data_IF_533208009659
#
_entry.id   IF_533208009659
#
_cell.length_a   1.000
_cell.length_b   1.000
_cell.length_c   1.000
_cell.angle_alpha   90.00
_cell.angle_beta   90.00
_cell.angle_gamma   90.00
#
_symmetry.space_group_name_H-M   'P 1'
#
loop_
_entity.id
_entity.type
_entity.pdbx_description
1 polymer ?
#
# COMPACT_ATOMS: atom_id res chain seq x y z
N UNK A 1 9.75 20.21 4.25
CA UNK A 1 10.23 18.13 4.30
C UNK A 1 10.39 17.71 5.78
N UNK A 2 9.45 16.86 6.16
CA UNK A 2 9.59 16.58 7.42
C UNK A 2 10.10 15.50 7.42
N UNK A 3 10.74 15.10 8.60
CA UNK A 3 11.82 14.39 9.23
C UNK A 3 11.32 12.74 8.60
N UNK A 4 10.02 13.04 8.91
CA UNK A 4 9.71 11.43 8.24
C UNK A 4 9.60 11.16 6.46
N UNK A 5 9.11 12.46 6.17
CA UNK A 5 9.71 12.21 4.30
C UNK A 5 11.17 11.29 4.14
N UNK A 6 11.96 12.84 4.90
CA UNK A 6 13.25 12.30 4.58
C UNK A 6 13.84 10.66 4.93
N UNK A 7 13.27 10.01 6.21
CA UNK A 7 13.46 8.56 6.88
C UNK A 7 13.02 7.83 6.05
N UNK A 8 11.66 8.04 5.36
CA UNK A 8 11.24 7.36 3.80
C UNK A 8 12.21 7.06 2.72
N UNK A 9 12.84 8.32 2.44
CA UNK A 9 13.46 8.49 1.34
C UNK A 9 15.03 7.55 1.90
N UNK A 10 15.56 6.94 2.74
CA UNK A 10 16.83 6.35 2.94
C UNK A 10 15.96 4.97 3.18
N UNK A 11 15.19 4.22 2.71
CA UNK A 11 14.57 3.58 2.74
C UNK A 11 14.97 2.48 1.45
N UNK A 12 15.41 1.08 1.33
CA UNK A 12 15.95 0.80 -0.37
C UNK A 12 14.37 -0.29 -0.39
N UNK A 13 13.83 -0.42 -1.29
CA UNK A 13 12.62 -1.46 -2.19
C UNK A 13 12.97 -2.04 -2.74
N UNK A 14 14.23 -2.07 -3.26
CA UNK A 14 14.46 -2.64 -4.74
C UNK A 14 15.07 -4.11 -4.54
N UNK A 15 14.16 -4.60 -5.91
CA UNK A 15 13.88 -6.51 -5.97
C UNK A 15 12.98 -6.76 -4.83
N UNK A 16 12.66 -6.18 -4.09
CA UNK A 16 11.22 -6.68 -2.74
C UNK A 16 9.89 -6.59 -3.83
N UNK A 17 9.15 -7.78 -3.48
CA UNK A 17 7.72 -7.36 -3.69
C UNK A 17 6.86 -6.65 -2.73
N UNK A 18 6.21 -5.99 -3.34
CA UNK A 18 5.47 -4.58 -2.97
C UNK A 18 4.10 -5.00 -1.70
N UNK A 19 3.77 -6.63 -1.20
CA UNK A 19 3.22 -6.56 0.32
C UNK A 19 4.55 -6.71 1.10
N UNK A 20 5.67 -7.26 0.69
CA UNK A 20 6.88 -7.15 1.46
C UNK A 20 7.30 -6.42 1.86
N UNK A 21 7.52 -5.27 1.20
CA UNK A 21 7.75 -3.60 1.15
C UNK A 21 7.21 -2.89 2.64
N UNK A 22 5.71 -2.83 1.68
CA UNK A 22 4.57 -2.69 2.64
C UNK A 22 4.72 -2.69 4.33
N UNK A 23 4.93 -4.30 4.52
CA UNK A 23 5.40 -4.48 5.73
C UNK A 23 6.37 -4.29 6.31
N UNK A 24 7.56 -3.81 5.96
CA UNK A 24 8.60 -3.72 6.34
C UNK A 24 8.19 -2.46 6.50
N UNK A 25 8.21 -1.69 5.96
CA UNK A 25 7.65 -0.37 5.75
C UNK A 25 6.81 0.18 7.60
N UNK A 26 5.30 -0.64 7.39
CA UNK A 26 4.57 -0.38 8.70
C UNK A 26 5.51 -0.88 10.16
N UNK A 27 6.00 -1.56 9.92
CA UNK A 27 6.81 -2.36 10.99
C UNK A 27 8.15 -1.35 11.75
N UNK A 28 8.34 -0.44 11.16
CA UNK A 28 9.10 0.77 11.64
C UNK A 28 8.35 2.00 12.24
N UNK A 29 7.25 1.86 11.64
CA UNK A 29 6.67 3.37 11.75
C UNK A 29 5.18 2.46 13.08
N UNK A 30 5.44 3.26 14.21
CA UNK A 30 4.08 3.14 15.04
C UNK A 30 2.86 3.77 14.59
N UNK A 31 1.84 2.96 14.36
CA UNK A 31 0.65 2.65 13.67
C UNK A 31 -0.25 4.23 14.39
N UNK A 32 -0.94 5.17 13.95
CA UNK A 32 -1.19 5.94 14.99
C UNK A 32 -2.59 5.81 15.09
N UNK A 33 -3.08 5.48 16.23
CA UNK A 33 -3.98 5.33 17.05
C UNK A 33 -5.63 5.44 15.71
N UNK A 34 -5.89 6.70 14.97
CA UNK A 34 -7.28 7.14 14.68
C UNK A 34 -6.66 7.99 14.08
N UNK A 35 -5.85 8.25 12.90
CA UNK A 35 -5.73 9.03 11.61
C UNK A 35 -5.86 8.53 10.08
N UNK A 36 -6.99 8.18 9.49
CA UNK A 36 -7.22 8.01 8.03
C UNK A 36 -6.54 8.82 7.24
N UNK A 37 -6.60 9.81 7.13
CA UNK A 37 -5.64 10.96 6.38
C UNK A 37 -4.25 10.43 6.58
N UNK A 38 -3.37 10.38 7.66
CA UNK A 38 -2.38 10.02 7.82
C UNK A 38 -1.72 8.42 7.06
N UNK A 39 -2.63 7.32 7.62
CA UNK A 39 -2.28 6.63 6.40
C UNK A 39 -2.08 7.02 5.06
N UNK A 40 -3.25 7.67 4.70
CA UNK A 40 -3.43 7.77 3.15
C UNK A 40 -1.85 8.69 2.66
N UNK A 41 -1.25 9.50 3.64
CA UNK A 41 -0.21 10.09 3.33
C UNK A 41 1.32 9.41 3.42
N UNK A 42 1.08 8.75 4.34
CA UNK A 42 1.99 7.13 4.56
C UNK A 42 1.98 6.23 3.24
N UNK A 43 1.16 6.12 2.62
CA UNK A 43 1.09 5.22 1.81
C UNK A 43 1.25 6.26 0.17
N UNK A 44 0.91 7.26 0.39
CA UNK A 44 1.42 8.54 -0.96
C UNK A 44 3.04 8.56 -1.11
N UNK A 45 3.72 8.87 0.59
CA UNK A 45 4.96 8.52 0.47
C UNK A 45 5.92 7.08 0.24
N UNK A 46 4.93 6.19 0.72
CA UNK A 46 5.74 4.95 0.54
C UNK A 46 5.45 4.54 -0.77
N UNK A 47 4.59 4.65 -1.83
CA UNK A 47 4.27 4.25 -3.71
C UNK A 47 5.53 5.43 -4.33
N UNK A 48 5.92 6.69 -3.56
CA UNK A 48 6.52 7.24 -4.65
C UNK A 48 7.63 6.48 -4.66
N UNK A 49 8.44 6.65 -2.98
CA UNK A 49 9.55 5.52 -2.55
C UNK A 49 9.67 4.20 -3.77
N UNK A 50 8.61 3.47 -3.27
CA UNK A 50 8.85 1.90 -4.21
C UNK A 50 9.09 2.08 -5.44
N UNK A 51 8.09 2.63 -6.17
CA UNK A 51 8.09 3.36 -7.90
C UNK A 51 9.38 3.37 -8.06
N UNK A 52 10.25 4.85 -7.17
CA UNK A 52 11.46 5.38 -7.44
C UNK A 52 12.44 3.84 -7.43
N UNK A 53 12.35 3.47 -6.59
CA UNK A 53 13.13 1.62 -6.19
C UNK A 53 13.25 1.06 -7.81
N UNK A 54 11.73 1.39 -8.12
CA UNK A 54 11.70 -0.13 -8.81
C UNK A 54 11.00 0.38 -10.14
N UNK A 55 11.13 1.55 -11.00
CA UNK A 55 11.14 1.97 -12.14
C UNK A 55 10.99 0.75 -13.29
N UNK A 56 11.41 0.02 -13.19
CA UNK A 56 11.91 -0.88 -14.52
C UNK A 56 10.27 -2.38 -14.07
N UNK A 57 9.49 -2.25 -12.80
CA UNK A 57 7.91 -2.77 -13.06
C UNK A 57 7.07 -1.93 -14.03
N UNK A 58 7.42 -0.93 -14.37
CA UNK A 58 6.23 0.02 -15.18
C UNK A 58 4.93 0.31 -14.32
N UNK A 59 5.08 0.18 -13.54
CA UNK A 59 3.78 0.99 -12.71
C UNK A 59 3.84 1.81 -11.99
N UNK A 60 2.77 2.88 -12.33
CA UNK A 60 2.80 4.12 -11.91
C UNK A 60 2.77 4.13 -10.43
N UNK A 61 3.40 5.53 -9.71
CA UNK A 61 2.79 5.95 -8.17
C UNK A 61 1.47 5.55 -8.08
N UNK A 62 0.42 6.21 -8.53
CA UNK A 62 -1.00 5.95 -8.19
C UNK A 62 -1.59 4.59 -8.43
N UNK A 63 -0.84 3.72 -9.64
CA UNK A 63 -1.33 2.06 -9.33
C UNK A 63 -0.97 1.36 -8.02
N UNK A 64 0.66 1.51 -7.54
CA UNK A 64 1.11 1.62 -6.44
C UNK A 64 -0.15 1.45 -5.21
N UNK A 65 -0.57 2.86 -4.97
CA UNK A 65 -1.00 3.28 -4.31
C UNK A 65 -2.13 2.63 -3.87
N UNK A 66 -3.12 2.36 -4.80
CA UNK A 66 -4.15 1.76 -5.21
C UNK A 66 -3.80 0.26 -5.15
N UNK A 67 -2.94 -0.41 -5.05
CA UNK A 67 -2.39 -1.68 -4.67
C UNK A 67 -2.32 -2.09 -3.60
N UNK A 68 -1.80 -0.84 -2.34
CA UNK A 68 -1.51 -0.47 -1.11
C UNK A 68 -2.67 -0.70 -0.61
N UNK A 69 -3.57 0.09 -1.11
CA UNK A 69 -4.81 -0.05 -0.09
C UNK A 69 -5.64 -1.20 -0.20
N UNK A 70 -5.66 -1.66 -1.46
CA UNK A 70 -6.16 -2.93 -1.62
C UNK A 70 -5.76 -4.01 -0.94
N UNK A 71 -4.52 -3.95 -0.48
CA UNK A 71 -3.77 -5.35 0.37
C UNK A 71 -3.59 -4.74 1.82
N UNK A 72 -4.13 -3.81 1.90
CA UNK A 72 -4.45 -3.20 3.82
C UNK A 72 -6.07 -3.57 3.79
N UNK A 73 -7.14 -3.18 3.17
CA UNK A 73 -8.31 -3.43 2.91
C UNK A 73 -8.88 -4.85 3.06
N UNK A 74 -7.66 -6.03 2.23
CA UNK A 74 -7.42 -7.07 2.09
C UNK A 74 -7.23 -7.92 3.12
N UNK A 75 -6.37 -7.35 4.18
CA UNK A 75 -5.66 -7.37 5.35
C UNK A 75 -6.86 -7.34 6.53
N UNK A 76 -7.44 -6.18 6.72
CA UNK A 76 -8.64 -6.12 7.41
C UNK A 76 -9.64 -6.75 7.13
N UNK A 77 -10.69 -7.06 5.84
CA UNK A 77 -11.24 -8.18 5.62
C UNK A 77 -10.73 -9.41 6.41
N UNK A 78 -9.85 -9.94 5.71
CA UNK A 78 -9.28 -11.61 6.66
C UNK A 78 -9.66 -11.33 7.89
N UNK A 79 -9.15 -10.38 9.08
CA UNK A 79 -9.00 -10.19 10.20
C UNK A 79 -9.69 -10.50 11.17
N UNK A 80 -10.37 -9.46 10.24
CA UNK A 80 -12.03 -9.15 11.30
C UNK A 80 -13.24 -9.94 11.34
N UNK A 81 -13.48 -10.15 12.71
CA UNK A 81 -14.14 -11.17 13.28
C UNK A 81 -15.14 -10.89 13.02
N UNK A 82 -15.90 -9.69 12.67
CA UNK A 82 -17.01 -8.84 12.38
C UNK A 82 -17.37 -9.59 10.68
N UNK A 83 -16.64 -10.31 9.39
CA UNK A 83 -16.77 -10.35 8.08
C UNK A 83 -16.96 -11.63 8.35
N UNK A 84 -18.27 -12.13 8.28
CA UNK A 84 -18.48 -13.94 7.78
C UNK A 84 -17.61 -14.60 6.65
N UNK A 85 -18.18 -14.19 5.55
CA UNK A 85 -17.55 -14.19 4.30
C UNK A 85 -16.39 -13.39 3.44
N UNK A 86 -15.04 -13.71 3.96
CA UNK A 86 -13.80 -13.07 3.46
C UNK A 86 -13.63 -13.51 2.31
N UNK A 87 -13.32 -12.72 1.40
CA UNK A 87 -13.05 -12.07 0.37
C UNK A 87 -12.06 -12.79 -0.35
N UNK A 88 -12.55 -13.84 -1.36
CA UNK A 88 -11.31 -15.22 -2.15
C UNK A 88 -10.48 -14.16 -2.89
N UNK A 89 -9.83 -14.86 -3.54
CA UNK A 89 -8.60 -14.62 -3.99
C UNK A 89 -8.87 -14.00 -5.83
N UNK A 90 -10.32 -14.59 -5.92
CA UNK A 90 -11.06 -14.32 -7.18
C UNK A 90 -11.24 -12.78 -7.29
N UNK A 91 -12.07 -12.49 -6.17
CA UNK A 91 -12.51 -11.81 -5.58
C UNK A 91 -11.44 -10.37 -5.37
N UNK A 92 -10.66 -10.23 -4.68
CA UNK A 92 -9.56 -9.85 -4.76
C UNK A 92 -9.16 -9.11 -6.25
N UNK A 93 -8.83 -10.41 -7.05
CA UNK A 93 -8.22 -9.77 -8.41
C UNK A 93 -9.01 -8.88 -8.83
N UNK A 94 -10.40 -9.36 -9.10
CA UNK A 94 -11.57 -8.77 -9.61
C UNK A 94 -12.14 -7.32 -9.32
N UNK A 95 -11.90 -7.12 -7.71
CA UNK A 95 -11.86 -5.43 -6.91
C UNK A 95 -10.89 -5.26 -7.67
N UNK A 96 -9.50 -5.08 -7.43
CA UNK A 96 -8.26 -4.66 -7.15
C UNK A 96 -8.03 -4.11 -8.86
N UNK A 97 -8.28 -4.95 -9.31
CA UNK A 97 -8.45 -4.65 -11.17
C UNK A 97 -9.25 -3.07 -11.29
N UNK A 98 -10.45 -3.44 -11.07
CA UNK A 98 -11.74 -2.20 -11.26
C UNK A 98 -10.95 -1.01 -10.82
N UNK A 99 -10.54 -1.06 -9.24
CA UNK A 99 -9.98 0.20 -8.76
C UNK A 99 -9.19 0.84 -9.49
N UNK A 100 -7.99 0.16 -9.92
CA UNK A 100 -6.69 0.73 -10.87
C UNK A 100 -7.57 1.13 -12.19
N UNK A 101 -8.29 0.56 -12.46
CA UNK A 101 -9.06 1.26 -14.11
C UNK A 101 -10.17 2.59 -13.63
N UNK A 102 -10.69 2.11 -12.71
CA UNK A 102 -11.85 3.45 -12.36
C UNK A 102 -10.56 4.70 -11.62
N UNK A 103 -9.43 4.49 -10.69
CA UNK A 103 -9.20 5.40 -9.96
C UNK A 103 -7.97 6.44 -11.07
N UNK A 104 -7.72 6.08 -12.43
CA UNK A 104 -7.58 6.56 -13.22
C UNK A 104 -7.68 8.48 -14.27
N UNK A 105 -8.67 8.58 -13.37
CA UNK A 105 -9.10 9.77 -13.58
C UNK A 105 -9.45 10.85 -13.02
#
# INVERSE_FOLDING_TARGET
RDILERLIEFQSYENQFLPNALRQFFAKLDAPEDRNEYLSFLIENFSKRFHECNKNLGLSTETIYVLCFSLILLSIDLTSPHVKNKMSKREFIRNTRRAIINGTL
#
